data_IF_029797210407
#
_entry.id   IF_029797210407
#
_cell.length_a   1.000
_cell.length_b   1.000
_cell.length_c   1.000
_cell.angle_alpha   90.00
_cell.angle_beta   90.00
_cell.angle_gamma   90.00
#
_symmetry.space_group_name_H-M   'P 1'
#
loop_
_entity.id
_entity.type
_entity.pdbx_description
1 polymer ?
#
# COMPACT_ATOMS: atom_id res chain seq x y z
N UNK A 1 -6.14 30.07 1.02
CA UNK A 1 -6.46 28.95 1.90
C UNK A 1 -5.22 27.52 1.61
N UNK A 2 -5.23 26.91 2.32
CA UNK A 2 -4.14 26.00 2.38
C UNK A 2 -5.50 24.17 1.84
N UNK A 3 -5.46 23.57 1.72
CA UNK A 3 -6.31 22.60 1.33
C UNK A 3 -5.98 21.30 1.95
N UNK A 4 -6.65 20.77 2.87
CA UNK A 4 -5.99 19.87 3.59
C UNK A 4 -6.25 17.93 3.16
N UNK A 5 -5.82 17.17 2.84
CA UNK A 5 -6.04 16.09 2.95
C UNK A 5 -5.31 15.02 3.48
N UNK A 6 -5.72 13.94 3.77
CA UNK A 6 -5.56 12.29 4.01
C UNK A 6 -4.85 11.51 2.93
N UNK A 7 -4.11 10.88 2.81
CA UNK A 7 -3.69 10.07 1.85
C UNK A 7 -3.08 8.74 2.39
N UNK A 8 -3.98 7.59 2.31
CA UNK A 8 -4.23 6.36 3.14
C UNK A 8 -3.03 5.49 2.37
N UNK A 9 -1.86 5.02 2.26
CA UNK A 9 -1.52 4.05 1.40
C UNK A 9 -1.66 2.46 2.69
N UNK A 10 -3.24 2.01 1.93
CA UNK A 10 -3.39 0.94 2.47
C UNK A 10 -3.05 -0.66 2.14
N UNK A 11 -1.50 -0.66 2.49
CA UNK A 11 -0.91 -1.72 2.48
C UNK A 11 -1.91 -3.38 2.75
N UNK A 12 -1.56 -4.03 1.85
CA UNK A 12 -2.56 -5.43 1.73
C UNK A 12 -2.62 -5.99 3.19
N UNK A 13 -3.70 -6.15 3.73
CA UNK A 13 -4.20 -6.79 5.33
C UNK A 13 -3.28 -6.49 6.65
N UNK A 14 -2.87 -4.74 6.56
CA UNK A 14 -2.40 -4.20 7.38
C UNK A 14 -3.65 -3.67 8.38
N UNK A 15 -4.73 -3.75 8.41
CA UNK A 15 -5.63 -3.16 8.99
C UNK A 15 -6.28 -2.45 8.16
N UNK A 16 -5.98 -1.70 6.92
CA UNK A 16 -6.51 -0.71 6.33
C UNK A 16 -7.90 -0.66 5.77
N UNK A 17 -8.68 -1.85 5.46
CA UNK A 17 -9.79 -2.13 5.51
C UNK A 17 -10.64 -1.12 6.63
N UNK A 18 -10.47 -1.06 8.05
CA UNK A 18 -10.79 -0.85 9.36
C UNK A 18 -10.88 0.58 9.11
N UNK A 19 -9.50 1.26 8.44
CA UNK A 19 -9.29 2.77 7.95
C UNK A 19 -10.21 3.66 7.27
N UNK A 20 -10.39 2.79 6.63
CA UNK A 20 -10.90 2.87 4.97
C UNK A 20 -12.62 3.32 5.58
N UNK A 21 -13.23 2.04 6.62
CA UNK A 21 -14.74 2.09 6.71
C UNK A 21 -14.49 3.66 7.60
N UNK A 22 -13.84 3.80 8.92
CA UNK A 22 -13.65 5.45 9.22
C UNK A 22 -13.53 6.33 8.44
N UNK A 23 -12.69 6.59 7.37
CA UNK A 23 -12.68 7.40 6.58
C UNK A 23 -14.16 7.80 5.89
N UNK A 24 -14.57 7.13 5.15
CA UNK A 24 -15.56 7.08 4.37
C UNK A 24 -16.79 7.33 5.35
N UNK A 25 -16.85 6.90 6.68
CA UNK A 25 -18.18 7.38 7.43
C UNK A 25 -17.64 8.80 7.87
N UNK A 26 -16.84 9.49 7.97
CA UNK A 26 -16.85 10.79 8.14
C UNK A 26 -16.58 11.51 7.10
N UNK A 27 -16.10 11.29 6.30
CA UNK A 27 -15.67 12.22 5.02
C UNK A 27 -17.08 12.06 3.38
N UNK A 28 -18.09 10.79 3.93
CA UNK A 28 -18.70 10.26 2.83
C UNK A 28 -18.23 10.27 1.41
N UNK A 29 -18.56 10.93 0.32
CA UNK A 29 -18.63 11.11 -0.82
C UNK A 29 -16.88 11.72 -1.14
N UNK A 30 -16.56 12.59 -0.08
CA UNK A 30 -15.54 13.10 0.03
C UNK A 30 -14.30 12.02 0.30
N UNK A 31 -14.74 11.12 0.27
CA UNK A 31 -13.63 9.56 0.58
C UNK A 31 -13.46 9.22 -0.70
N UNK A 32 -12.43 9.18 -1.30
CA UNK A 32 -12.29 8.19 -2.74
C UNK A 32 -11.11 7.66 -2.45
N UNK A 33 -11.30 6.81 -3.71
CA UNK A 33 -10.44 5.59 -3.72
C UNK A 33 -10.17 5.15 -5.48
N UNK A 34 -8.80 4.84 -5.52
CA UNK A 34 -7.98 4.77 -6.98
C UNK A 34 -6.88 3.68 -7.16
N UNK A 35 -7.00 2.81 -7.84
CA UNK A 35 -5.81 1.79 -8.06
C UNK A 35 -4.65 2.18 -9.34
N UNK A 36 -3.76 1.72 -9.00
CA UNK A 36 -2.72 2.01 -10.18
C UNK A 36 -1.59 1.03 -10.29
N UNK A 37 -2.12 -0.08 -10.50
CA UNK A 37 -1.67 -1.12 -11.13
C UNK A 37 -0.65 -1.32 -12.17
N UNK A 38 0.21 -2.12 -12.58
CA UNK A 38 1.28 -1.65 -13.72
C UNK A 38 1.98 -1.11 -13.79
N UNK A 39 2.08 0.09 -13.19
CA UNK A 39 2.73 1.50 -13.55
C UNK A 39 4.03 1.36 -12.64
N UNK A 40 5.11 1.49 -13.40
CA UNK A 40 6.38 1.86 -12.82
C UNK A 40 6.85 2.60 -11.60
N UNK A 41 7.13 2.79 -10.51
CA UNK A 41 7.03 3.26 -9.15
C UNK A 41 7.29 5.25 -9.60
N UNK A 42 8.07 5.30 -10.24
CA UNK A 42 8.49 6.70 -11.17
C UNK A 42 6.57 6.91 -11.88
N UNK A 43 6.43 6.68 -12.50
CA UNK A 43 4.59 6.98 -13.11
C UNK A 43 3.05 6.46 -12.29
N UNK A 44 4.13 5.65 -11.52
CA UNK A 44 2.47 5.47 -10.16
C UNK A 44 2.55 6.91 -8.97
N UNK A 45 3.94 7.61 -8.97
CA UNK A 45 3.59 8.08 -7.91
C UNK A 45 3.41 9.78 -8.61
N UNK A 46 3.72 10.14 -10.03
CA UNK A 46 3.12 10.99 -10.97
C UNK A 46 1.64 10.72 -11.22
N UNK A 47 1.26 9.56 -11.26
CA UNK A 47 -0.49 9.19 -11.12
C UNK A 47 -1.26 9.79 -10.15
N UNK A 48 -0.30 9.38 -9.09
CA UNK A 48 -1.34 9.80 -7.71
C UNK A 48 -1.16 11.00 -7.40
N UNK A 49 -0.04 11.71 -7.64
CA UNK A 49 -0.09 13.75 -7.49
C UNK A 49 -1.21 14.25 -8.81
N UNK A 50 -1.67 13.66 -10.06
CA UNK A 50 -2.18 13.91 -11.12
C UNK A 50 -3.76 13.52 -10.14
N UNK A 51 -4.17 12.69 -9.46
CA UNK A 51 -5.24 12.04 -8.75
C UNK A 51 -5.73 12.76 -7.21
N UNK A 52 -4.77 13.48 -6.62
CA UNK A 52 -4.96 14.15 -5.99
C UNK A 52 -5.41 15.62 -6.42
N UNK A 53 -4.49 16.22 -7.01
CA UNK A 53 -5.07 17.25 -8.01
C UNK A 53 -6.10 17.66 -8.95
N UNK A 54 -6.72 16.78 -9.30
CA UNK A 54 -7.48 16.41 -10.24
C UNK A 54 -9.22 15.93 -9.56
N UNK A 55 -8.76 16.15 -7.88
CA UNK A 55 -9.90 15.51 -7.25
C UNK A 55 -10.30 16.79 -6.39
N UNK A 56 -10.64 17.70 -6.69
CA UNK A 56 -10.40 19.11 -5.99
C UNK A 56 -11.37 18.95 -4.82
N UNK A 57 -12.71 18.48 -4.37
CA UNK A 57 -13.38 18.02 -3.78
C UNK A 57 -13.19 16.98 -2.71
N UNK A 58 -12.93 16.29 -2.97
CA UNK A 58 -12.06 15.13 -2.23
C UNK A 58 -10.89 15.40 -1.00
N UNK A 59 -10.92 15.04 0.56
CA UNK A 59 -10.37 15.09 2.07
C UNK A 59 -10.04 13.96 2.11
N UNK A 60 -10.00 12.90 1.79
CA UNK A 60 -9.81 11.46 2.11
C UNK A 60 -9.24 10.77 0.66
N UNK A 61 -7.82 10.01 0.71
CA UNK A 61 -7.70 9.25 -0.68
C UNK A 61 -7.35 7.78 0.41
N UNK A 62 -7.57 7.08 -0.38
CA UNK A 62 -6.66 5.45 -0.22
C UNK A 62 -6.49 4.63 -1.59
N UNK A 63 -5.52 3.84 -0.87
CA UNK A 63 -5.19 3.17 -2.70
C UNK A 63 -4.17 1.79 -2.32
N UNK A 64 -4.23 0.79 -2.68
CA UNK A 64 -3.09 -0.24 -1.71
C UNK A 64 -2.18 -0.28 -2.66
N UNK A 65 -2.53 0.60 -4.17
CA UNK A 65 -1.33 0.33 -5.10
C UNK A 65 -0.61 1.50 -4.96
N UNK A 66 -1.38 2.58 -5.27
CA UNK A 66 0.00 4.00 -4.45
C UNK A 66 1.16 3.82 -4.50
N UNK A 67 2.06 4.60 -5.28
CA UNK A 67 3.36 4.67 -4.27
C UNK A 67 4.20 5.59 -3.71
N UNK A 68 4.88 5.75 -3.27
CA UNK A 68 5.73 6.74 -2.68
C UNK A 68 6.90 7.26 -3.86
N UNK A 69 7.37 8.70 -3.20
CA UNK A 69 7.32 9.85 -2.16
C UNK A 69 5.66 10.26 -2.61
N UNK A 70 5.97 10.46 -0.68
CA UNK A 70 4.53 11.83 -0.82
C UNK A 70 4.36 12.53 -1.74
N UNK A 71 3.38 12.52 -2.31
CA UNK A 71 3.17 14.10 -3.22
C UNK A 71 3.23 15.63 -2.67
N UNK A 72 3.94 16.46 -3.68
CA UNK A 72 4.25 17.95 -3.06
C UNK A 72 3.17 18.55 -3.71
N UNK A 73 2.04 19.48 -3.83
CA UNK A 73 0.98 20.28 -4.55
C UNK A 73 1.18 21.22 -3.85
N UNK A 74 1.54 22.86 -4.56
CA UNK A 74 0.70 23.86 -4.47
C UNK A 74 -0.65 24.09 -3.75
N UNK A 75 -0.57 24.52 -2.31
CA UNK A 75 -1.66 25.12 -1.92
C UNK A 75 -2.29 23.70 -0.66
N UNK A 76 -1.81 22.46 -0.86
CA UNK A 76 -1.96 21.29 -0.18
C UNK A 76 -1.44 20.81 0.86
N UNK A 77 -1.93 20.70 1.86
CA UNK A 77 -1.42 19.86 3.29
C UNK A 77 -1.87 18.37 2.88
N UNK A 78 -1.17 17.63 2.53
CA UNK A 78 -0.64 16.30 2.79
C UNK A 78 -0.72 15.33 3.68
N UNK A 79 -1.55 14.39 4.52
CA UNK A 79 -1.03 13.88 5.86
C UNK A 79 -1.18 12.61 5.28
N UNK A 80 0.59 12.09 5.09
CA UNK A 80 0.21 10.74 4.83
C UNK A 80 0.01 9.32 5.64
N UNK A 81 -0.53 8.65 5.75
CA UNK A 81 -0.97 7.30 6.91
C UNK A 81 -0.86 6.17 6.49
N UNK A 82 -0.21 5.18 6.82
CA UNK A 82 0.28 3.96 6.66
C UNK A 82 0.63 3.02 7.35
N UNK A 83 -0.30 2.07 7.53
CA UNK A 83 -0.01 1.49 8.71
C UNK A 83 0.63 0.02 8.33
N UNK A 84 1.74 -0.63 9.53
CA UNK A 84 2.54 -1.86 9.52
C UNK A 84 1.76 -2.28 10.55
N UNK A 85 2.16 -3.75 10.10
CA UNK A 85 2.12 -4.99 10.83
C UNK A 85 2.59 -5.96 11.04
N UNK A 86 2.77 -6.94 11.95
CA UNK A 86 4.14 -7.72 12.17
C UNK A 86 3.84 -8.45 10.78
N UNK A 87 5.24 -8.97 10.35
CA UNK A 87 5.43 -9.27 8.94
C UNK A 87 4.80 -10.98 8.75
N UNK A 88 4.99 -11.69 9.54
CA UNK A 88 4.17 -13.19 9.59
C UNK A 88 2.55 -13.30 10.24
N UNK A 89 2.10 -12.30 11.10
CA UNK A 89 0.66 -12.04 11.10
C UNK A 89 -0.23 -11.76 9.95
N UNK A 90 0.78 -10.69 9.48
CA UNK A 90 -0.24 -9.89 8.00
C UNK A 90 0.53 -11.35 6.84
N UNK A 91 0.95 -12.31 6.99
CA UNK A 91 0.70 -13.32 6.05
C UNK A 91 0.38 -14.16 6.39
N UNK A 92 0.06 -14.37 7.55
CA UNK A 92 -1.25 -15.46 7.88
C UNK A 92 -2.27 -15.38 7.87
N UNK A 93 -2.84 -13.59 8.22
CA UNK A 93 -4.04 -13.35 7.79
C UNK A 93 -4.36 -13.05 6.36
N UNK A 94 -3.34 -12.84 5.29
CA UNK A 94 -3.14 -13.05 3.86
C UNK A 94 -3.89 -14.67 3.69
N UNK A 95 -3.43 -15.38 4.19
CA UNK A 95 -3.45 -16.83 3.76
C UNK A 95 -4.98 -17.41 3.91
N UNK A 96 -5.12 -16.32 5.30
CA UNK A 96 -6.49 -17.19 6.05
C UNK A 96 -7.53 -16.24 5.25
N UNK A 97 -7.40 -15.29 4.50
CA UNK A 97 -7.99 -14.18 3.93
C UNK A 97 -8.14 -14.96 2.67
N UNK A 98 -7.41 -15.41 1.44
CA UNK A 98 -7.24 -15.57 0.19
C UNK A 98 -7.84 -17.62 0.42
N UNK A 99 -7.99 -18.20 1.61
CA UNK A 99 -8.29 -19.58 1.48
C UNK A 99 -9.54 -19.11 1.55
N UNK A 100 -10.70 -18.25 1.81
CA UNK A 100 -11.99 -18.08 2.25
C UNK A 100 -12.54 -17.57 0.94
N UNK A 101 -11.78 -16.47 -0.09
CA UNK A 101 -12.25 -16.06 -0.98
C UNK A 101 -12.99 -16.84 -2.32
N UNK A 102 -13.70 -16.73 -2.56
CA UNK A 102 -14.80 -17.37 -4.07
C UNK A 102 -13.91 -17.12 -5.22
N UNK A 103 -13.12 -15.84 -5.29
CA UNK A 103 -12.31 -15.51 -6.56
C UNK A 103 -11.43 -16.27 -6.53
N UNK A 104 -10.76 -16.96 -8.34
CA UNK A 104 -9.51 -17.22 -8.78
C UNK A 104 -8.17 -16.26 -8.99
N UNK A 105 -7.67 -16.28 -7.99
CA UNK A 105 -6.17 -16.03 -8.30
C UNK A 105 -4.79 -17.05 -7.87
N UNK A 106 -3.91 -16.58 -8.51
CA UNK A 106 -3.09 -17.58 -8.30
C UNK A 106 -2.99 -17.23 -6.80
N UNK A 107 -3.16 -16.52 -5.83
CA UNK A 107 -2.65 -16.15 -4.27
C UNK A 107 -3.84 -17.52 -3.84
N UNK A 108 -5.50 -17.23 -3.78
CA UNK A 108 -6.73 -18.45 -3.87
C UNK A 108 -5.96 -19.89 -3.31
N UNK A 109 -5.45 -19.91 -4.92
CA UNK A 109 -5.77 -21.64 -5.60
C UNK A 109 -4.22 -22.14 -4.43
N UNK A 110 -3.26 -21.07 -4.67
CA UNK A 110 -2.01 -21.84 -3.62
C UNK A 110 -2.69 -22.17 -2.15
N UNK A 111 -3.67 -21.16 -1.18
CA UNK A 111 -4.10 -21.18 -0.14
C UNK A 111 -5.16 -22.23 0.22
N UNK A 112 -5.59 -22.18 -1.24
CA UNK A 112 -6.75 -23.64 -0.90
C UNK A 112 -6.27 -24.99 -1.01
N UNK A 113 -4.75 -25.12 -1.80
CA UNK A 113 -4.49 -26.32 -2.03
C UNK A 113 -3.30 -26.80 -0.87
N UNK A 114 -2.88 -25.72 0.09
CA UNK A 114 -1.80 -25.84 0.72
C UNK A 114 -2.09 -25.77 2.15
N UNK A 115 -1.31 -25.86 3.11
CA UNK A 115 -1.17 -25.72 4.71
C UNK A 115 -0.81 -23.76 4.30
N UNK A 116 -0.49 -23.34 6.04
CA UNK A 116 0.26 -22.32 6.09
C UNK A 116 1.84 -22.13 5.52
N UNK A 117 2.15 -23.47 5.93
CA UNK A 117 3.79 -23.49 5.49
C UNK A 117 3.89 -23.81 3.88
N UNK A 118 3.21 -24.80 3.13
CA UNK A 118 2.97 -24.61 2.02
C UNK A 118 3.09 -23.03 0.96
N UNK A 119 2.23 -22.54 1.55
CA UNK A 119 1.55 -21.26 1.28
C UNK A 119 2.79 -20.07 1.48
N UNK A 120 3.51 -20.39 2.04
CA UNK A 120 4.42 -19.53 2.65
C UNK A 120 5.92 -20.03 1.59
N UNK A 121 6.06 -21.51 1.77
CA UNK A 121 7.44 -21.82 0.71
C UNK A 121 7.35 -21.22 -0.46
N UNK A 122 5.79 -21.77 -1.23
CA UNK A 122 5.71 -21.34 -2.48
C UNK A 122 5.62 -19.87 -3.09
N UNK A 123 5.15 -19.49 -2.22
CA UNK A 123 5.14 -18.16 -3.01
C UNK A 123 6.89 -17.07 -2.01
N UNK A 124 7.13 -17.64 -1.45
CA UNK A 124 8.73 -17.79 -1.66
C UNK A 124 9.76 -18.17 -2.60
N UNK A 125 9.22 -19.29 -3.51
CA UNK A 125 9.81 -19.61 -4.32
C UNK A 125 9.90 -19.00 -5.71
N UNK A 126 8.78 -18.22 -5.85
CA UNK A 126 8.62 -17.28 -7.41
C UNK A 126 9.52 -16.38 -6.99
N UNK A 127 10.77 -16.08 -7.51
CA UNK A 127 11.76 -14.84 -6.79
C UNK A 127 11.01 -13.52 -6.88
N UNK A 128 10.14 -13.04 -8.38
CA UNK A 128 10.08 -11.67 -8.38
C UNK A 128 8.82 -11.36 -7.49
N UNK A 129 8.06 -12.37 -6.57
CA UNK A 129 6.76 -12.29 -5.78
C UNK A 129 7.33 -11.27 -4.58
N UNK A 130 6.78 -10.36 -4.45
CA UNK A 130 6.66 -9.49 -3.01
C UNK A 130 6.04 -9.64 -2.07
N UNK A 131 5.10 -11.06 -2.21
CA UNK A 131 3.84 -10.90 -0.93
C UNK A 131 4.05 -11.35 -0.31
N UNK A 132 4.95 -12.00 0.19
CA UNK A 132 5.65 -12.47 0.96
C UNK A 132 7.14 -12.00 1.46
N UNK A 133 7.76 -11.90 0.36
CA UNK A 133 9.59 -11.67 0.78
C UNK A 133 9.56 -10.22 1.22
N UNK A 134 9.82 -9.71 2.39
CA UNK A 134 10.70 -8.02 2.36
C UNK A 134 9.06 -7.19 2.00
N UNK A 135 7.57 -7.60 2.03
CA UNK A 135 6.83 -6.59 1.24
C UNK A 135 6.33 -4.79 1.81
N UNK A 136 6.81 -4.89 3.44
CA UNK A 136 6.53 -3.62 3.71
C UNK A 136 8.44 -3.13 3.12
N UNK A 137 9.53 -3.44 3.56
CA UNK A 137 10.43 -3.37 3.14
C UNK A 137 10.35 -2.31 0.97
N UNK A 138 9.79 -3.06 0.78
CA UNK A 138 9.60 -3.04 -0.66
C UNK A 138 8.72 -2.00 -0.76
N UNK A 139 7.52 -1.49 0.22
CA UNK A 139 6.54 -0.68 -0.31
C UNK A 139 7.28 0.79 0.75
N UNK A 140 7.74 0.47 1.61
CA UNK A 140 8.67 1.72 2.32
C UNK A 140 9.86 2.87 1.55
N UNK A 141 10.17 1.60 0.70
CA UNK A 141 11.40 2.21 -0.20
C UNK A 141 10.97 2.67 -1.16
N UNK A 142 9.65 2.80 -1.65
CA UNK A 142 9.87 3.83 -2.83
C UNK A 142 9.41 5.24 -2.55
N UNK A 143 9.82 5.49 -0.59
CA UNK A 143 9.36 6.65 -0.20
C UNK A 143 10.80 7.82 -0.45
N UNK A 144 12.18 6.83 -0.57
CA UNK A 144 13.30 6.88 -0.54
C UNK A 144 13.93 6.69 -2.24
N UNK A 145 14.29 7.65 -3.61
CA UNK A 145 14.29 6.89 -4.58
C UNK A 145 15.81 7.06 -5.03
N UNK A 146 16.29 6.90 -3.91
CA UNK A 146 17.97 6.81 -3.96
C UNK A 146 18.62 5.81 -4.78
N UNK A 147 19.44 5.99 -5.88
CA UNK A 147 19.51 5.07 -6.58
C UNK A 147 20.94 4.25 -6.12
N UNK A 148 21.73 4.68 -5.20
CA UNK A 148 23.14 4.57 -4.57
C UNK A 148 22.83 3.39 -3.23
N UNK A 149 21.59 3.57 -3.07
CA UNK A 149 21.09 2.89 -1.29
C UNK A 149 20.23 1.34 -1.95
N UNK A 150 20.79 0.77 -1.26
CA UNK A 150 19.76 -0.73 -0.98
C UNK A 150 18.67 -1.07 -0.44
N UNK A 151 17.67 -1.35 -0.83
CA UNK A 151 16.21 -1.54 -0.53
C UNK A 151 16.22 -1.58 0.79
N UNK A 152 16.53 -2.37 2.04
CA UNK A 152 16.62 -1.81 3.24
C UNK A 152 17.13 -0.70 3.75
N UNK A 153 17.79 0.17 3.07
CA UNK A 153 18.47 1.29 3.16
C UNK A 153 17.61 2.67 2.80
N UNK A 154 16.54 2.12 1.34
CA UNK A 154 15.74 3.06 1.34
C UNK A 154 14.65 2.68 2.45
N UNK A 155 14.13 1.80 2.67
CA UNK A 155 13.23 1.54 3.23
C UNK A 155 13.08 2.24 4.56
N UNK A 156 14.35 2.23 5.47
CA UNK A 156 14.86 3.00 6.49
C UNK A 156 14.28 4.50 6.36
N UNK A 157 14.79 4.93 5.48
CA UNK A 157 15.21 6.45 4.86
C UNK A 157 12.86 7.02 4.51
N UNK A 158 12.70 5.83 4.25
CA UNK A 158 11.50 6.12 3.77
C UNK A 158 10.37 5.88 4.93
N UNK A 159 11.00 5.40 5.79
CA UNK A 159 10.32 5.33 7.46
C UNK A 159 10.00 6.63 8.44
N UNK A 160 11.45 7.08 7.77
CA UNK A 160 11.71 8.30 8.53
C UNK A 160 11.44 9.47 7.52
N UNK A 161 10.75 9.61 6.31
CA UNK A 161 10.28 10.58 5.90
C UNK A 161 8.77 10.71 6.22
N UNK A 162 8.28 9.47 6.45
CA UNK A 162 6.78 9.08 6.80
C UNK A 162 6.09 9.17 8.14
N UNK A 163 7.73 9.42 9.03
CA UNK A 163 7.76 9.98 10.78
C UNK A 163 7.35 8.80 11.68
N UNK A 164 7.81 7.49 10.59
CA UNK A 164 7.41 6.12 11.40
C UNK A 164 8.83 5.73 12.25
#
# INVERSE_FOLDING_TARGET
>A
MTRTVILHYHLFKNAGTSLDEVLKRNFADRWVTREFDGLPASDNHRAVACWLAGSPEAVAFSSHTAMGPVPRLPGTRIHAIMFLRDPLDRIRSAYAFERTQDYDSPGTRIARRTDFAGYVRERLDAPRERFCRNFHCHRLAAFCRDPQLSEPERARQGMERLGL
#
